data_IF_015858152322
#
_entry.id   IF_015858152322
#
_cell.length_a   1.000
_cell.length_b   1.000
_cell.length_c   1.000
_cell.angle_alpha   90.00
_cell.angle_beta   90.00
_cell.angle_gamma   90.00
#
_symmetry.space_group_name_H-M   'P 1'
#
loop_
_entity.id
_entity.type
_entity.pdbx_description
1 polymer ?
#
# COMPACT_ATOMS: atom_id res chain seq x y z
N UNK A 1 5.78 -11.32 16.20
CA UNK A 1 5.52 -10.48 14.58
C UNK A 1 6.41 -9.30 14.60
N UNK A 2 7.75 -10.07 13.84
CA UNK A 2 9.13 -9.07 13.75
C UNK A 2 7.84 -8.14 12.29
N UNK A 3 8.20 -7.18 12.66
CA UNK A 3 7.66 -5.84 11.26
C UNK A 3 9.01 -5.55 10.36
N UNK A 4 9.19 -7.23 9.83
CA UNK A 4 10.34 -7.01 8.80
C UNK A 4 10.14 -5.88 7.74
N UNK A 5 11.35 -4.82 7.94
CA UNK A 5 11.70 -3.87 7.29
C UNK A 5 11.32 -4.26 5.44
N UNK A 6 10.17 -3.47 4.94
CA UNK A 6 10.00 -3.78 3.96
C UNK A 6 10.53 -3.13 2.67
N UNK A 7 11.25 -4.11 2.09
CA UNK A 7 12.20 -4.01 0.99
C UNK A 7 11.22 -4.61 -0.25
N UNK A 8 11.30 -3.53 -1.29
CA UNK A 8 10.73 -3.58 -2.95
C UNK A 8 12.00 -3.20 -3.67
N UNK A 9 12.13 -4.01 -5.04
CA UNK A 9 13.03 -4.05 -5.99
C UNK A 9 12.21 -2.99 -6.73
N UNK A 10 13.05 -2.26 -7.66
CA UNK A 10 12.80 -1.47 -8.45
C UNK A 10 11.44 -1.38 -9.42
N UNK A 11 11.67 -3.03 -10.04
CA UNK A 11 10.60 -3.09 -10.88
C UNK A 11 9.08 -3.22 -9.96
N UNK A 12 9.12 -3.78 -8.86
CA UNK A 12 8.23 -3.78 -7.54
C UNK A 12 7.46 -1.90 -7.93
N UNK A 13 8.45 -1.34 -7.47
CA UNK A 13 8.03 -0.04 -6.88
C UNK A 13 7.56 0.77 -8.15
N UNK A 14 8.33 0.94 -9.25
CA UNK A 14 7.76 1.63 -10.72
C UNK A 14 6.19 0.80 -11.08
N UNK A 15 6.05 -0.47 -10.51
CA UNK A 15 4.82 -1.36 -10.84
C UNK A 15 3.80 -0.59 -9.81
N UNK A 16 4.01 -0.59 -8.36
CA UNK A 16 3.52 -0.08 -7.64
C UNK A 16 3.07 1.55 -7.66
N UNK A 17 3.79 2.24 -8.11
CA UNK A 17 3.59 3.76 -8.61
C UNK A 17 2.57 3.89 -9.64
N UNK A 18 3.34 3.16 -10.98
CA UNK A 18 1.91 2.94 -12.02
C UNK A 18 0.31 2.98 -11.84
N UNK A 19 0.66 1.97 -11.15
CA UNK A 19 -1.05 1.49 -10.52
C UNK A 19 -1.71 2.41 -10.02
N UNK A 20 -1.08 2.69 -8.75
CA UNK A 20 -1.62 3.53 -7.67
C UNK A 20 -1.95 4.51 -8.53
N UNK A 21 -1.32 5.29 -9.81
CA UNK A 21 -1.44 6.44 -10.09
C UNK A 21 -2.89 6.39 -10.93
N UNK A 22 -2.87 4.92 -11.28
CA UNK A 22 -4.10 4.36 -12.66
C UNK A 22 -5.51 4.40 -11.24
N UNK A 23 -5.23 3.44 -10.02
CA UNK A 23 -6.72 3.27 -9.51
C UNK A 23 -6.54 3.21 -8.49
N UNK A 24 -5.49 4.27 -7.83
CA UNK A 24 -5.49 4.20 -6.16
C UNK A 24 -4.63 3.51 -5.40
N UNK A 25 -5.26 3.32 -3.97
CA UNK A 25 -5.26 2.50 -3.05
C UNK A 25 -5.47 1.17 -2.89
N UNK A 26 -5.95 0.66 -3.96
CA UNK A 26 -6.71 -0.46 -4.29
C UNK A 26 -5.59 -1.93 -4.67
N UNK A 27 -4.49 -2.07 -3.29
CA UNK A 27 -3.96 -2.64 -2.91
C UNK A 27 -3.75 -4.27 -3.01
N UNK A 28 -5.39 -4.74 -3.14
CA UNK A 28 -5.35 -6.03 -3.10
C UNK A 28 -5.19 -6.16 -4.89
N UNK A 29 -5.89 -5.33 -5.36
CA UNK A 29 -5.46 -5.41 -6.89
C UNK A 29 -4.24 -5.15 -7.96
N UNK A 30 -2.98 -3.99 -7.06
CA UNK A 30 -1.75 -4.21 -7.00
C UNK A 30 -1.21 -5.39 -6.69
N UNK A 31 -1.56 -5.91 -5.73
CA UNK A 31 -0.74 -7.06 -5.30
C UNK A 31 -0.83 -8.46 -6.10
N UNK A 32 -2.54 -8.35 -6.49
CA UNK A 32 -2.74 -9.34 -7.58
C UNK A 32 -1.73 -9.11 -8.92
N UNK A 33 -0.56 -8.27 -8.90
CA UNK A 33 0.08 -8.27 -10.52
C UNK A 33 1.53 -8.35 -10.02
N UNK A 34 2.21 -8.09 -8.44
CA UNK A 34 2.97 -8.37 -7.89
C UNK A 34 3.55 -10.21 -7.06
N UNK A 35 3.67 -11.12 -7.79
CA UNK A 35 3.67 -12.56 -7.87
C UNK A 35 4.43 -12.54 -6.48
N UNK A 36 4.01 -12.96 -5.28
CA UNK A 36 4.70 -12.83 -3.76
C UNK A 36 4.94 -11.98 -2.83
N UNK A 37 4.12 -11.19 -3.10
CA UNK A 37 3.79 -9.92 -2.11
C UNK A 37 2.41 -9.27 -2.03
N UNK A 38 1.96 -9.29 -0.53
CA UNK A 38 0.61 -9.23 0.25
C UNK A 38 0.38 -7.43 0.22
N UNK A 39 -0.96 -7.05 -0.56
CA UNK A 39 -1.38 -5.94 -0.18
C UNK A 39 -1.29 -5.45 0.87
N UNK A 40 -0.92 -5.64 1.90
CA UNK A 40 -0.61 -5.27 3.12
C UNK A 40 1.01 -4.61 3.37
N UNK A 41 1.91 -5.65 2.50
CA UNK A 41 3.15 -5.15 2.33
C UNK A 41 3.33 -3.88 1.69
N UNK A 42 2.78 -3.79 0.21
CA UNK A 42 2.84 -2.52 -0.53
C UNK A 42 2.31 -1.31 0.07
N UNK A 43 1.29 -1.51 0.89
CA UNK A 43 0.41 -0.63 1.78
C UNK A 43 1.47 -0.07 2.27
N UNK A 44 2.19 -1.10 2.97
CA UNK A 44 3.33 -0.19 4.19
C UNK A 44 4.34 0.04 3.60
N UNK A 45 4.97 -0.55 2.64
CA UNK A 45 5.58 0.50 1.85
C UNK A 45 5.59 1.40 1.25
N UNK A 46 4.40 2.08 0.81
CA UNK A 46 3.86 3.08 -0.05
C UNK A 46 3.39 4.18 1.42
N UNK A 47 3.58 3.80 2.42
CA UNK A 47 3.52 4.69 3.79
C UNK A 47 4.54 5.07 4.42
N UNK A 48 5.50 4.25 3.91
CA UNK A 48 6.86 4.43 4.40
C UNK A 48 7.51 5.20 3.39
N UNK A 49 7.76 5.27 1.76
CA UNK A 49 8.05 5.77 1.34
C UNK A 49 7.41 7.03 0.98
N UNK A 50 5.88 7.39 1.22
CA UNK A 50 5.06 8.65 0.70
C UNK A 50 4.34 8.95 2.18
N UNK A 51 4.77 8.46 3.12
CA UNK A 51 4.01 9.04 4.69
C UNK A 51 3.87 10.50 4.91
N UNK A 52 4.92 11.69 4.41
CA UNK A 52 4.20 12.88 4.34
C UNK A 52 3.35 12.94 3.67
N UNK A 53 2.94 12.80 2.35
CA UNK A 53 1.85 12.29 1.78
C UNK A 53 0.39 12.17 2.29
N UNK A 54 0.39 11.24 3.12
CA UNK A 54 -0.64 10.84 3.87
C UNK A 54 -1.10 11.65 4.92
N UNK A 55 -0.20 12.67 5.55
CA UNK A 55 -0.22 13.47 7.07
C UNK A 55 -1.65 13.97 6.36
N UNK A 56 -1.82 14.82 5.20
CA UNK A 56 -2.80 15.48 4.53
C UNK A 56 -4.11 14.47 4.23
N UNK A 57 -4.05 13.55 4.23
CA UNK A 57 -5.11 12.13 3.90
C UNK A 57 -5.81 11.35 4.97
N UNK A 58 -4.97 11.50 6.13
CA UNK A 58 -5.80 10.79 7.65
C UNK A 58 -7.49 11.21 7.69
N UNK A 59 -8.19 11.53 7.15
CA UNK A 59 -9.41 12.15 7.23
C UNK A 59 -10.38 10.78 7.27
N UNK A 60 -9.86 10.05 6.36
CA UNK A 60 -10.75 8.92 5.31
C UNK A 60 -10.68 7.89 5.50
N UNK A 61 -9.62 7.16 6.46
CA UNK A 61 -9.57 5.95 6.44
C UNK A 61 -10.45 5.61 8.30
N UNK A 62 -11.71 6.02 8.26
CA UNK A 62 -12.07 5.17 9.20
C UNK A 62 -12.37 3.41 9.18
N UNK A 63 -11.64 2.73 9.72
CA UNK A 63 -12.24 1.44 9.89
C UNK A 63 -13.95 1.39 10.41
N UNK A 64 -14.82 0.97 9.12
CA UNK A 64 -15.83 0.63 9.33
C UNK A 64 -16.27 -0.74 10.15
N UNK A 65 -16.51 -0.03 11.39
CA UNK A 65 -16.57 -1.37 12.23
C UNK A 65 -18.14 -1.58 11.68
N UNK A 66 -18.50 -2.80 11.00
CA UNK A 66 -19.30 -3.88 11.47
C UNK A 66 -19.95 -4.32 12.30
N UNK A 67 -20.99 -3.73 12.19
CA UNK A 67 -21.76 -3.85 13.84
C UNK A 67 -22.28 -5.26 14.10
N UNK A 68 -21.88 -5.57 14.86
CA UNK A 68 -23.01 -6.34 15.96
C UNK A 68 -23.41 -5.93 17.52
#
# INVERSE_FOLDING_TARGET
MEWELITMTEQEEDLIYRMYNLIGDQWALIAGRIPGRKAEEIERFWMMKHGEYFADKGRDLKPEQKEK
#
